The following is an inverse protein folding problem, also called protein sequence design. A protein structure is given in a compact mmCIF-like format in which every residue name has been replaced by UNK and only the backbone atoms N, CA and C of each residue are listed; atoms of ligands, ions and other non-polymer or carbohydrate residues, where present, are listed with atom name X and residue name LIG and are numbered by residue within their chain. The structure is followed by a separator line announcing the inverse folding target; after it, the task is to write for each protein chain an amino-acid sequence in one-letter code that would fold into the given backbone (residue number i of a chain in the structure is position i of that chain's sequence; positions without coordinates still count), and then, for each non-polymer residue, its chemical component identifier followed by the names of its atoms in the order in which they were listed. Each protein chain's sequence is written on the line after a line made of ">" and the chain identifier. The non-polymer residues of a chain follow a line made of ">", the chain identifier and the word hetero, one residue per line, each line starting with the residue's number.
data_IF_901352333431
#
_entry.id   IF_901352333431
#
_cell.length_a   1.000
_cell.length_b   1.000
_cell.length_c   1.000
_cell.angle_alpha   90.00
_cell.angle_beta   90.00
_cell.angle_gamma   90.00
#
_symmetry.space_group_name_H-M   'P 1'
#
loop_
_entity.id
_entity.type
_entity.pdbx_description
1 polymer ?
#
# COMPACT_ATOMS: atom_id res chain seq x y z
N UNK A 1 -4.38 13.31 4.97
CA UNK A 1 -3.21 12.74 4.81
C UNK A 1 -2.57 12.96 3.79
N UNK A 2 -3.23 13.08 2.61
CA UNK A 2 -1.79 13.16 1.53
C UNK A 2 -1.55 15.05 1.32
N UNK A 3 -2.82 15.42 2.17
CA UNK A 3 -2.47 17.26 2.04
C UNK A 3 -1.21 17.48 3.08
N UNK A 4 -1.45 16.57 3.80
CA UNK A 4 -0.37 16.63 5.69
C UNK A 4 1.08 16.14 4.83
N UNK A 5 0.97 15.18 4.12
CA UNK A 5 2.83 14.98 2.56
C UNK A 5 3.34 16.52 1.85
N UNK A 6 2.40 17.05 1.50
CA UNK A 6 1.99 18.35 0.90
C UNK A 6 2.84 19.22 1.70
N UNK A 7 2.29 19.75 2.75
CA UNK A 7 2.63 20.52 3.71
C UNK A 7 3.68 20.26 4.48
N UNK A 8 4.20 18.87 4.44
CA UNK A 8 5.10 18.10 5.41
C UNK A 8 6.41 18.18 4.60
N UNK A 9 6.37 18.50 3.64
CA UNK A 9 7.29 18.14 2.47
C UNK A 9 7.89 19.90 2.09
N UNK A 10 7.08 20.33 1.94
CA UNK A 10 7.56 21.79 2.15
C UNK A 10 7.87 22.30 3.34
N UNK A 11 7.70 21.78 4.32
CA UNK A 11 8.17 22.72 5.59
C UNK A 11 9.52 21.75 6.11
N UNK A 12 9.54 20.91 5.47
CA UNK A 12 10.77 19.90 5.64
C UNK A 12 11.94 19.78 4.79
N UNK A 13 11.38 20.29 3.30
CA UNK A 13 12.24 20.56 2.35
C UNK A 13 12.92 18.77 1.50
N UNK A 14 11.89 18.39 1.51
CA UNK A 14 12.09 16.66 1.06
C UNK A 14 11.42 16.68 -0.20
N UNK A 15 11.77 16.05 -1.28
CA UNK A 15 11.34 15.41 -2.17
C UNK A 15 9.73 14.67 -2.13
N UNK A 16 8.78 15.97 -2.72
CA UNK A 16 7.11 15.46 -2.30
C UNK A 16 6.80 14.00 -3.08
N UNK A 17 7.83 13.66 -4.75
CA UNK A 17 7.36 12.48 -5.20
C UNK A 17 8.48 11.52 -4.55
N UNK A 18 9.14 11.76 -4.20
CA UNK A 18 10.05 10.20 -3.51
C UNK A 18 9.64 9.98 -2.08
N UNK A 19 8.16 10.14 -2.05
CA UNK A 19 8.06 9.11 -0.67
C UNK A 19 7.73 7.70 -0.55
N UNK A 20 8.32 7.00 0.20
CA UNK A 20 7.99 5.45 0.66
C UNK A 20 7.20 5.45 1.94
N UNK A 21 5.82 4.68 1.78
CA UNK A 21 5.47 4.61 3.00
C UNK A 21 5.70 2.94 3.63
N UNK A 22 6.10 3.18 4.71
CA UNK A 22 6.05 1.88 5.64
C UNK A 22 4.95 2.25 6.55
N UNK A 23 4.33 0.62 6.29
CA UNK A 23 2.68 0.65 7.54
C UNK A 23 2.58 -0.66 7.91
N UNK A 24 2.85 -0.72 9.22
CA UNK A 24 1.68 -1.60 9.95
C UNK A 24 0.50 -2.14 10.31
N UNK A 25 -0.34 -3.05 10.04
CA UNK A 25 -1.86 -3.61 10.29
C UNK A 25 -2.09 -1.73 9.60
N UNK A 26 -2.79 -1.49 10.71
CA UNK A 26 -4.30 -0.20 10.35
C UNK A 26 -2.96 1.09 9.40
N UNK A 27 -1.50 0.98 9.68
CA UNK A 27 -1.20 2.04 8.81
C UNK A 27 -0.51 1.49 7.24
N UNK A 28 -0.63 0.38 7.46
CA UNK A 28 -0.40 -0.64 6.06
C UNK A 28 -1.68 -0.28 5.39
N UNK A 29 -2.92 0.05 6.01
CA UNK A 29 -4.56 -0.27 5.27
C UNK A 29 -4.07 1.51 4.69
N UNK A 30 -3.94 2.41 5.77
CA UNK A 30 -3.81 3.64 5.16
C UNK A 30 -2.92 4.12 3.79
N UNK A 31 -1.87 3.58 4.06
CA UNK A 31 -0.82 3.78 2.99
C UNK A 31 -1.68 2.46 1.68
N UNK A 32 -1.47 1.92 1.95
CA UNK A 32 -2.88 1.38 0.30
C UNK A 32 -4.17 2.25 0.04
N UNK A 33 -4.44 2.53 0.87
CA UNK A 33 -5.59 3.60 0.73
C UNK A 33 -5.07 4.78 -0.12
N UNK A 34 -3.77 5.18 0.01
CA UNK A 34 -3.17 6.47 -0.22
C UNK A 34 -2.97 6.06 -2.07
N UNK A 35 -2.56 4.94 -1.99
CA UNK A 35 -2.61 4.48 -3.16
C UNK A 35 -3.37 3.81 -4.55
N UNK A 36 -4.81 4.06 -3.36
CA UNK A 36 -6.10 3.64 -4.32
C UNK A 36 -7.00 4.94 -4.69
N UNK A 37 -6.27 5.91 -3.84
CA UNK A 37 -6.90 7.34 -4.11
C UNK A 37 -6.25 8.32 -4.74
N UNK A 38 -4.91 8.33 -4.50
CA UNK A 38 -4.49 9.57 -5.14
C UNK A 38 -2.98 9.23 -6.26
N UNK A 39 -2.85 9.46 -7.25
CA UNK A 39 -2.07 8.33 -8.25
C UNK A 39 -0.46 8.40 -7.42
N UNK A 40 -0.30 10.15 -7.27
CA UNK A 40 0.78 10.66 -6.84
C UNK A 40 1.01 10.78 -5.19
N UNK A 41 0.05 10.22 -5.05
CA UNK A 41 1.06 10.19 -2.98
C UNK A 41 1.76 9.59 -2.84
N UNK A 42 2.18 8.67 -3.03
CA UNK A 42 3.46 7.86 -2.94
C UNK A 42 4.00 7.59 -4.18
N UNK A 43 5.78 7.13 -3.87
CA UNK A 43 6.53 6.58 -5.24
C UNK A 43 6.54 4.77 -4.76
N UNK A 44 6.17 4.27 -3.61
CA UNK A 44 5.91 2.80 -3.41
C UNK A 44 5.42 2.76 -2.26
N UNK A 45 5.43 1.70 -1.43
CA UNK A 45 5.00 1.26 -0.26
C UNK A 45 5.80 -0.49 0.32
N UNK A 46 5.62 -0.18 1.61
CA UNK A 46 6.57 -1.84 2.23
C UNK A 46 4.43 -1.61 3.27
N UNK A 47 4.18 -2.93 2.75
CA UNK A 47 3.07 -2.84 3.49
C UNK A 47 2.94 -4.31 4.41
N UNK A 48 3.15 -4.32 5.90
CA UNK A 48 2.91 -5.08 6.56
C UNK A 48 1.67 -5.47 6.89
N UNK A 49 1.28 -7.13 7.39
CA UNK A 49 -0.52 -7.50 7.29
C UNK A 49 -1.35 -6.25 6.81
N UNK A 50 -1.05 -5.85 5.36
CA UNK A 50 -2.30 -5.09 5.19
C UNK A 50 -3.79 -6.12 5.07
N UNK A 51 -4.80 -5.10 4.75
CA UNK A 51 -6.08 -5.48 4.41
C UNK A 51 -6.53 -4.94 2.81
N UNK A 52 -7.57 -5.44 2.07
CA UNK A 52 -8.16 -4.23 1.05
C UNK A 52 -8.83 -3.24 1.62
N UNK A 53 -8.22 -1.50 1.27
CA UNK A 53 -9.00 -0.78 1.95
C UNK A 53 -10.22 -0.60 1.64
N UNK A 54 -10.69 -0.73 0.15
CA UNK A 54 -11.94 -0.76 -0.45
C UNK A 54 -11.94 -1.38 -1.52
N UNK A 55 -13.16 -2.45 -1.70
CA UNK A 55 -13.39 -2.77 -2.87
C UNK A 55 -14.46 -2.04 -3.88
N UNK A 56 -14.33 -2.71 -5.42
CA UNK A 56 -15.41 -2.19 -6.18
C UNK A 56 -15.29 -0.52 -6.43
N UNK A 57 -14.04 -0.27 -6.68
CA UNK A 57 -13.50 0.84 -6.95
C UNK A 57 -12.40 0.90 -8.23
N UNK A 58 -12.62 2.19 -8.89
CA UNK A 58 -11.35 1.92 -9.87
C UNK A 58 -9.76 2.40 -9.37
N UNK A 59 -8.84 2.06 -9.53
CA UNK A 59 -7.40 2.22 -8.76
C UNK A 59 -6.85 3.32 -9.83
N UNK A 60 -6.20 4.63 -9.19
CA UNK A 60 -5.59 5.24 -10.91
C UNK A 60 -4.57 4.50 -11.49
N UNK A 61 -3.42 5.28 -12.49
CA UNK A 61 -2.60 4.01 -12.70
C UNK A 61 -1.03 4.28 -11.79
N UNK A 62 -1.19 3.02 -11.61
CA UNK A 62 0.44 3.24 -10.18
C UNK A 62 1.41 2.98 -11.57
N UNK A 63 1.54 3.07 -12.76
CA UNK A 63 2.27 2.66 -13.48
C UNK A 63 4.28 2.80 -12.86
N UNK A 64 4.52 2.06 -12.44
CA UNK A 64 6.02 3.11 -12.04
C UNK A 64 6.07 2.96 -10.50
N UNK A 65 5.34 2.43 -9.69
CA UNK A 65 4.84 2.84 -8.31
C UNK A 65 5.09 0.65 -8.24
N UNK A 66 5.81 1.04 -6.93
CA UNK A 66 6.85 -0.96 -5.85
C UNK A 66 6.10 -1.02 -5.03
N UNK A 67 5.19 -2.01 -5.13
CA UNK A 67 4.67 -2.14 -3.25
C UNK A 67 5.64 -3.43 -3.03
N UNK A 68 5.80 -3.86 -1.67
CA UNK A 68 5.63 -4.97 -1.25
C UNK A 68 4.90 -5.25 -0.25
N UNK A 69 4.34 -6.40 -0.33
CA UNK A 69 3.37 -6.76 0.69
C UNK A 69 3.95 -7.87 1.25
N UNK A 70 4.04 -8.14 2.62
CA UNK A 70 4.34 -9.01 3.68
C UNK A 70 2.74 -9.46 4.58
N UNK A 71 2.65 -10.99 3.86
CA UNK A 71 1.06 -11.30 4.78
C UNK A 71 1.59 -12.45 5.68
N UNK A 72 1.01 -12.89 6.11
CA UNK A 72 0.74 -14.37 7.01
C UNK A 72 -0.21 -15.72 6.58
N UNK A 73 0.74 -16.36 5.76
CA UNK A 73 -0.40 -17.64 5.94
C UNK A 73 -1.53 -18.37 7.01
N UNK A 74 -1.28 -17.57 8.20
CA UNK A 74 -1.88 -18.45 9.38
C UNK A 74 -2.68 -17.03 10.09
N UNK A 75 -2.21 -16.00 9.18
CA UNK A 75 -2.70 -14.96 10.17
C UNK A 75 -4.69 -14.88 10.29
N UNK A 76 -4.95 -14.54 11.87
CA UNK A 76 -6.55 -14.77 11.87
C UNK A 76 -7.41 -13.65 11.94
N UNK A 77 -6.29 -12.48 11.39
CA UNK A 77 -7.06 -11.03 11.26
C UNK A 77 -7.42 -11.12 9.64
N UNK A 78 -5.93 -11.01 8.75
CA UNK A 78 -6.01 -11.00 7.45
C UNK A 78 -6.16 -12.11 6.98
N UNK A 79 -7.31 -12.82 5.99
CA UNK A 79 -7.16 -13.80 5.26
C UNK A 79 -5.76 -14.05 3.95
N UNK A 80 -5.30 -14.94 3.80
CA UNK A 80 -4.32 -14.92 2.65
C UNK A 80 -5.37 -15.12 1.22
N UNK A 81 -6.35 -15.16 1.18
CA UNK A 81 -7.35 -14.81 -0.03
C UNK A 81 -7.41 -13.48 -0.19
N UNK A 82 -7.59 -12.68 1.42
CA UNK A 82 -7.47 -10.97 1.23
C UNK A 82 -6.05 -10.05 1.00
N UNK A 83 -5.28 -10.79 1.45
CA UNK A 83 -3.68 -10.25 0.67
C UNK A 83 -3.61 -10.55 -0.55
N UNK A 84 -4.03 -12.17 -1.31
CA UNK A 84 -4.12 -11.95 -3.08
C UNK A 84 -4.92 -10.87 -3.32
N UNK A 85 -6.05 -10.62 -3.04
CA UNK A 85 -6.92 -9.64 -3.89
C UNK A 85 -6.27 -8.48 -3.78
N UNK A 86 -5.43 -8.06 -2.69
CA UNK A 86 -5.16 -6.76 -3.06
C UNK A 86 -3.86 -6.72 -3.53
N UNK A 87 -3.30 -7.93 -3.36
CA UNK A 87 -2.00 -7.87 -4.49
C UNK A 87 -2.73 -7.47 -6.03
N UNK A 88 -3.56 -8.96 -6.55
CA UNK A 88 -3.83 -8.54 -7.86
C UNK A 88 -4.77 -7.26 -8.28
N UNK A 89 -5.37 -6.37 -7.40
CA UNK A 89 -6.00 -5.15 -7.22
C UNK A 89 -4.76 -4.01 -7.86
N UNK A 90 -3.92 -4.10 -6.98
CA UNK A 90 -2.46 -3.52 -7.59
C UNK A 90 -1.76 -3.45 -8.81
N UNK A 91 -1.74 -4.82 -9.16
CA UNK A 91 -0.79 -5.39 -10.14
C UNK A 91 -2.15 -5.33 -11.36
N UNK A 92 -3.37 -5.04 -11.57
CA UNK A 92 -4.18 -4.55 -12.25
C UNK A 92 -4.10 -3.44 -12.85
N UNK A 93 -3.60 -2.76 -11.28
CA UNK A 93 -3.56 -1.28 -11.44
C UNK A 93 -2.09 -0.61 -12.18
N UNK A 94 -1.22 -1.59 -12.95
CA UNK A 94 0.39 -1.26 -13.71
C UNK A 94 1.06 -1.23 -12.43
N UNK A 95 0.97 -1.44 -10.96
CA UNK A 95 2.46 -1.28 -10.14
C UNK A 95 2.80 -2.28 -9.99
N UNK A 96 4.60 -2.45 -9.37
CA UNK A 96 5.11 -3.72 -9.48
C UNK A 96 4.66 -3.95 -8.31
N UNK A 97 4.03 -5.13 -8.02
CA UNK A 97 3.63 -5.49 -6.22
C UNK A 97 4.52 -6.96 -6.10
N UNK A 98 5.10 -7.31 -4.98
CA UNK A 98 5.61 -8.28 -4.59
C UNK A 98 4.97 -8.85 -3.41
N UNK A 99 4.46 -10.04 -3.26
CA UNK A 99 4.05 -10.52 -2.23
C UNK A 99 4.83 -11.61 -1.35
N UNK A 100 4.73 -11.25 -0.30
CA UNK A 100 5.42 -12.22 0.71
C UNK A 100 4.91 -13.11 1.49
N UNK A 101 5.22 -14.11 2.09
CA UNK A 101 4.55 -14.82 2.84
C UNK A 101 5.59 -15.42 3.92
N UNK A 102 4.67 -15.03 5.19
CA UNK A 102 5.25 -15.43 6.34
C UNK A 102 4.59 -16.48 6.93
N UNK A 103 4.97 -17.34 8.43
CA UNK A 103 4.29 -18.24 8.86
C UNK A 103 3.75 -18.50 10.50
N UNK A 104 3.93 -17.32 10.60
CA UNK A 104 4.03 -16.59 12.36
C UNK A 104 2.72 -15.20 12.42
N UNK A 105 1.81 -15.52 11.67
CA UNK A 105 -0.12 -14.70 12.47
C UNK A 105 0.74 -13.78 12.22
N UNK A 106 -0.03 -12.54 13.27
CA UNK A 106 0.03 -11.33 12.78
C UNK A 106 1.20 -10.90 13.92
#
# INVERSE_FOLDING_TARGET
>A
MNEFLDESAERYSFDRDNIIAIGYSNGANIAASLLFHYQNALKGAILHHPMVPRKGIELPDLTGKYVFIAAGTNDPICSPMESKELHSMLEKANAYAELHWENRGH
#
